data_IF_618303787864
#
_entry.id   IF_618303787864
#
_cell.length_a   1.000
_cell.length_b   1.000
_cell.length_c   1.000
_cell.angle_alpha   90.00
_cell.angle_beta   90.00
_cell.angle_gamma   90.00
#
_symmetry.space_group_name_H-M   'P 1'
#
loop_
_entity.id
_entity.type
_entity.pdbx_description
1 polymer ?
#
# COMPACT_ATOMS: atom_id res chain seq x y z
N UNK A 1 -5.01 54.37 0.15
CA UNK A 1 -5.40 54.17 1.74
C UNK A 1 -5.22 52.98 2.34
N UNK A 2 -4.68 52.96 2.91
CA UNK A 2 -4.52 51.16 4.02
C UNK A 2 -4.60 51.69 5.63
N UNK A 3 -5.24 51.04 6.44
CA UNK A 3 -4.91 51.14 7.89
C UNK A 3 -5.57 49.97 7.97
N UNK A 4 -5.01 49.29 9.08
CA UNK A 4 -4.77 48.11 9.55
C UNK A 4 -5.48 47.29 10.88
N UNK A 5 -6.00 46.28 11.11
CA UNK A 5 -6.74 45.77 11.70
C UNK A 5 -6.99 44.03 11.93
N UNK A 6 -6.44 43.83 13.74
CA UNK A 6 -6.88 42.08 13.75
C UNK A 6 -5.51 41.38 13.43
N UNK A 7 -4.63 41.19 14.15
CA UNK A 7 -3.49 40.59 14.47
C UNK A 7 -3.46 40.64 15.96
N UNK A 8 -4.32 40.54 16.91
CA UNK A 8 -4.45 40.42 18.44
C UNK A 8 -5.71 39.60 18.41
N UNK A 9 -4.95 38.03 18.57
CA UNK A 9 -5.90 37.61 19.69
C UNK A 9 -5.33 36.04 19.33
N UNK A 10 -4.43 35.66 19.60
CA UNK A 10 -4.29 34.19 19.64
C UNK A 10 -2.65 33.95 20.65
N UNK A 11 -2.18 34.92 21.12
CA UNK A 11 -1.21 34.46 22.18
C UNK A 11 -0.98 34.95 23.46
N UNK A 12 -2.51 34.88 23.95
CA UNK A 12 -2.82 35.72 25.66
C UNK A 12 -3.45 34.07 26.56
N UNK A 13 -3.08 32.69 26.37
CA UNK A 13 -3.53 32.38 27.10
C UNK A 13 -2.48 31.24 27.11
N UNK A 14 -1.42 31.08 28.04
CA UNK A 14 -0.41 29.99 29.03
C UNK A 14 0.06 30.43 29.78
N UNK A 15 -0.26 31.31 30.75
CA UNK A 15 1.09 32.41 31.37
C UNK A 15 0.33 32.48 32.99
N UNK A 16 0.38 31.20 33.78
CA UNK A 16 0.38 30.95 35.39
C UNK A 16 0.03 29.58 35.56
N UNK A 17 1.01 28.83 36.14
CA UNK A 17 1.68 29.37 36.95
C UNK A 17 2.38 28.03 37.93
N UNK A 18 3.33 27.61 37.85
CA UNK A 18 4.32 26.19 38.00
C UNK A 18 5.55 26.65 38.36
N UNK A 19 5.51 26.69 39.86
CA UNK A 19 7.02 26.75 40.59
C UNK A 19 8.17 25.68 40.51
N UNK A 20 9.17 25.86 39.96
CA UNK A 20 10.59 24.94 39.65
C UNK A 20 11.39 25.20 40.87
N UNK A 21 11.52 24.12 41.38
CA UNK A 21 13.30 24.18 42.76
C UNK A 21 14.45 24.18 41.53
N UNK A 22 15.45 25.01 42.11
CA UNK A 22 16.48 24.89 41.46
C UNK A 22 17.12 23.92 41.67
N UNK A 23 18.15 23.35 40.39
CA UNK A 23 19.00 22.48 40.18
C UNK A 23 20.31 23.10 39.66
N UNK A 24 21.10 22.90 40.95
CA UNK A 24 22.77 23.35 40.38
C UNK A 24 23.21 22.50 39.29
N UNK A 25 23.91 23.19 38.02
CA UNK A 25 24.49 22.62 37.03
C UNK A 25 25.99 22.92 38.13
N UNK A 26 26.86 22.12 38.00
CA UNK A 26 28.61 22.03 38.33
C UNK A 26 29.17 22.25 37.32
N UNK A 27 30.03 23.47 36.94
CA UNK A 27 30.90 23.19 35.88
C UNK A 27 31.75 22.31 35.43
N UNK A 28 32.20 22.09 34.48
CA UNK A 28 33.43 21.09 34.31
C UNK A 28 34.63 21.81 34.90
N UNK A 29 35.53 21.37 35.39
CA UNK A 29 37.31 21.57 36.19
C UNK A 29 37.42 20.93 35.01
N UNK A 30 38.91 21.33 34.35
CA UNK A 30 39.82 21.04 33.74
C UNK A 30 41.05 21.14 34.86
N UNK A 31 41.60 19.70 35.18
CA UNK A 31 42.56 19.21 36.17
C UNK A 31 43.42 18.79 35.60
N UNK A 32 44.76 19.00 35.53
CA UNK A 32 45.56 17.50 34.95
C UNK A 32 45.64 16.44 35.74
N UNK A 33 46.28 15.70 35.02
CA UNK A 33 46.40 14.60 35.72
C UNK A 33 47.75 14.13 36.40
N UNK A 34 47.60 13.79 37.35
CA UNK A 34 48.76 13.83 38.47
C UNK A 34 48.70 12.60 38.38
N UNK A 35 50.20 11.66 38.47
CA UNK A 35 50.13 10.08 38.52
C UNK A 35 50.53 9.73 39.66
N UNK A 36 49.85 8.94 40.37
CA UNK A 36 50.40 8.58 41.68
C UNK A 36 51.37 6.76 41.35
N UNK A 37 52.18 7.12 41.91
CA UNK A 37 53.22 5.38 41.89
C UNK A 37 53.17 4.37 42.21
N UNK A 38 53.42 3.63 41.49
CA UNK A 38 52.93 1.75 41.98
C UNK A 38 54.04 1.72 43.52
N UNK A 39 53.09 0.71 44.29
CA UNK A 39 53.65 0.29 45.43
C UNK A 39 53.36 -1.17 44.77
N UNK A 40 54.63 -2.26 44.63
CA UNK A 40 54.25 -3.53 44.47
C UNK A 40 53.23 -4.18 45.55
N UNK A 41 52.51 -5.05 45.53
CA UNK A 41 51.59 -5.97 46.50
C UNK A 41 52.29 -6.99 46.24
N UNK A 42 53.56 -7.82 47.14
CA UNK A 42 53.68 -8.63 47.95
C UNK A 42 53.01 -9.57 47.76
N UNK A 43 53.26 -11.16 46.83
CA UNK A 43 52.52 -12.37 47.53
C UNK A 43 52.78 -13.00 48.42
N UNK A 44 52.37 -13.89 49.22
CA UNK A 44 53.56 -14.48 49.89
C UNK A 44 53.32 -16.14 49.27
N UNK A 45 55.06 -16.47 49.43
CA UNK A 45 55.45 -17.91 48.92
C UNK A 45 54.29 -18.85 49.39
N UNK A 46 53.88 -19.57 49.14
CA UNK A 46 53.65 -21.05 49.25
C UNK A 46 54.46 -21.40 48.80
N UNK A 47 55.40 -22.86 49.09
CA UNK A 47 56.07 -23.94 48.63
C UNK A 47 55.61 -25.10 48.79
N UNK A 48 55.72 -25.80 47.57
CA UNK A 48 54.96 -27.03 47.78
C UNK A 48 55.35 -28.37 48.68
N UNK A 49 54.33 -28.99 49.33
CA UNK A 49 54.92 -30.09 50.21
C UNK A 49 53.76 -31.31 50.01
N UNK A 50 54.32 -31.98 49.35
CA UNK A 50 54.02 -34.32 49.82
C UNK A 50 52.39 -33.80 48.71
N UNK A 51 52.54 -34.86 47.78
CA UNK A 51 51.62 -35.87 47.64
C UNK A 51 50.55 -36.70 48.81
N UNK A 52 49.61 -36.02 48.43
CA UNK A 52 47.90 -37.04 48.38
C UNK A 52 47.34 -37.32 47.24
N UNK A 53 47.74 -39.24 47.34
CA UNK A 53 46.81 -39.70 46.18
C UNK A 53 45.33 -39.68 46.98
N UNK A 54 44.24 -38.99 45.68
CA UNK A 54 42.71 -39.14 45.87
C UNK A 54 42.79 -39.89 45.12
N UNK A 55 42.20 -40.75 44.72
CA UNK A 55 41.19 -41.63 43.79
C UNK A 55 40.31 -40.66 42.63
N UNK A 56 40.73 -40.56 41.52
CA UNK A 56 39.94 -39.94 40.40
C UNK A 56 38.34 -41.42 40.41
N UNK A 57 37.71 -40.82 40.70
CA UNK A 57 36.27 -41.68 40.38
C UNK A 57 36.20 -41.29 39.20
N UNK A 58 36.42 -41.71 37.66
CA UNK A 58 35.96 -42.11 36.58
C UNK A 58 34.53 -41.71 36.27
N UNK A 59 33.95 -40.93 36.66
CA UNK A 59 32.43 -40.27 36.46
C UNK A 59 32.95 -39.25 35.22
N UNK A 60 32.94 -39.67 33.71
CA UNK A 60 33.18 -39.04 32.71
C UNK A 60 31.42 -38.22 32.83
N UNK A 61 31.92 -36.95 33.58
CA UNK A 61 30.29 -35.66 33.46
C UNK A 61 30.31 -35.74 32.03
N UNK A 62 29.62 -36.27 31.16
CA UNK A 62 29.10 -35.67 29.68
C UNK A 62 28.30 -34.61 29.98
N UNK A 63 29.18 -33.73 30.02
CA UNK A 63 28.73 -32.00 29.88
C UNK A 63 27.78 -32.29 29.23
N UNK A 64 26.09 -31.88 29.48
CA UNK A 64 25.09 -31.83 28.32
C UNK A 64 25.40 -30.97 26.90
N UNK A 65 25.55 -31.33 25.76
CA UNK A 65 25.91 -30.72 24.72
C UNK A 65 25.37 -29.47 24.62
N UNK A 66 25.98 -28.15 24.60
CA UNK A 66 25.65 -26.93 24.97
C UNK A 66 23.86 -26.83 24.40
N UNK A 67 23.50 -26.38 25.34
CA UNK A 67 22.08 -26.35 25.19
C UNK A 67 21.87 -24.72 24.81
N UNK A 68 21.78 -25.40 22.75
CA UNK A 68 21.51 -24.17 22.25
C UNK A 68 20.76 -23.05 22.62
N UNK A 69 20.90 -22.32 23.05
CA UNK A 69 20.42 -21.00 23.71
C UNK A 69 19.40 -20.35 22.42
N UNK A 70 19.77 -20.82 21.11
CA UNK A 70 19.11 -20.28 20.17
C UNK A 70 17.38 -20.57 20.54
N UNK A 71 16.82 -19.42 20.27
CA UNK A 71 15.53 -19.95 20.55
C UNK A 71 14.94 -20.53 19.33
N UNK A 72 13.98 -21.52 19.27
CA UNK A 72 13.30 -22.06 18.25
C UNK A 72 13.18 -21.15 17.26
N UNK A 73 13.23 -21.49 16.24
CA UNK A 73 12.54 -20.02 15.08
C UNK A 73 11.52 -20.02 15.24
N UNK A 74 11.08 -18.85 14.75
CA UNK A 74 9.35 -18.40 15.03
C UNK A 74 8.45 -19.44 13.81
N UNK A 75 7.72 -20.00 14.73
CA UNK A 75 6.73 -21.31 14.38
C UNK A 75 5.69 -19.90 13.18
N UNK A 76 5.87 -20.20 11.69
CA UNK A 76 4.71 -19.80 11.22
C UNK A 76 3.78 -20.73 11.02
N UNK A 77 2.94 -20.30 11.34
CA UNK A 77 1.38 -21.25 10.67
C UNK A 77 1.43 -21.31 9.43
N UNK A 78 0.94 -22.34 9.14
CA UNK A 78 0.94 -23.05 7.79
C UNK A 78 -0.55 -22.34 7.07
N UNK A 79 -1.12 -21.61 7.49
CA UNK A 79 -2.75 -20.95 7.41
C UNK A 79 -2.73 -19.45 7.15
N UNK A 80 -1.05 -18.87 7.54
CA UNK A 80 -0.76 -17.97 7.66
C UNK A 80 -1.10 -17.11 5.63
N UNK A 81 -0.22 -17.72 4.97
CA UNK A 81 -0.65 -17.11 3.64
C UNK A 81 -2.04 -17.41 2.99
N UNK A 82 -2.21 -18.57 3.28
CA UNK A 82 -3.82 -18.32 2.69
C UNK A 82 -4.98 -17.22 3.34
N UNK A 83 -4.55 -16.62 4.52
CA UNK A 83 -5.59 -15.74 5.38
C UNK A 83 -4.79 -14.97 4.84
N UNK A 84 -3.49 -14.73 4.08
CA UNK A 84 -3.21 -13.35 4.20
C UNK A 84 -3.62 -13.08 1.65
N UNK A 85 -3.96 -14.68 1.32
CA UNK A 85 -4.66 -14.62 0.46
C UNK A 85 -5.87 -14.01 -0.06
N UNK A 86 -6.58 -14.34 1.06
CA UNK A 86 -8.14 -14.46 1.99
C UNK A 86 -8.05 -12.84 1.82
N UNK A 87 -7.29 -12.20 2.66
CA UNK A 87 -7.73 -10.88 3.05
C UNK A 87 -7.06 -9.84 1.58
N UNK A 88 -6.03 -10.49 0.68
CA UNK A 88 -6.18 -9.50 -0.49
C UNK A 88 -7.16 -10.32 -1.18
N UNK A 89 -8.08 -10.84 -1.50
CA UNK A 89 -8.92 -11.18 -2.15
C UNK A 89 -10.19 -10.47 -1.91
N UNK A 90 -10.32 -10.07 -0.55
CA UNK A 90 -10.94 -8.53 0.27
C UNK A 90 -10.63 -7.62 -0.40
N UNK A 91 -9.39 -7.27 -0.62
CA UNK A 91 -8.89 -5.94 -0.63
C UNK A 91 -9.28 -5.77 -1.98
N UNK A 92 -9.34 -6.92 -2.96
CA UNK A 92 -9.17 -6.90 -3.98
C UNK A 92 -11.23 -6.62 -4.58
N UNK A 93 -11.95 -7.48 -3.56
CA UNK A 93 -12.82 -6.67 -3.76
C UNK A 93 -13.57 -5.22 -3.36
N UNK A 94 -13.07 -4.78 -2.60
CA UNK A 94 -13.30 -3.61 -2.25
C UNK A 94 -12.66 -2.75 -3.46
N UNK A 95 -11.67 -2.99 -3.82
CA UNK A 95 -11.48 -1.83 -4.94
C UNK A 95 -12.21 -1.96 -5.95
N UNK A 96 -12.49 -2.91 -6.52
CA UNK A 96 -13.56 -3.26 -7.55
C UNK A 96 -15.01 -2.38 -6.38
N UNK A 97 -15.56 -2.79 -5.90
CA UNK A 97 -16.70 -2.48 -5.42
C UNK A 97 -16.34 -0.55 -5.24
N UNK A 98 -15.14 -0.17 -4.93
CA UNK A 98 -14.99 1.20 -4.67
C UNK A 98 -14.69 1.56 -6.21
N UNK A 99 -14.51 1.74 -7.46
CA UNK A 99 -14.49 1.88 -8.99
C UNK A 99 -16.21 1.83 -8.59
N UNK A 100 -16.65 0.83 -8.78
CA UNK A 100 -18.43 0.93 -9.05
C UNK A 100 -18.90 2.21 -8.47
N UNK A 101 -18.77 2.55 -7.60
CA UNK A 101 -19.27 3.44 -6.71
C UNK A 101 -18.87 4.42 -7.06
N UNK A 102 -17.49 4.72 -7.49
CA UNK A 102 -17.00 5.84 -8.16
C UNK A 102 -18.13 6.28 -9.31
N UNK A 103 -17.88 5.32 -10.72
CA UNK A 103 -18.60 5.37 -11.16
C UNK A 103 -20.21 5.45 -11.71
N UNK A 104 -20.68 5.12 -10.27
CA UNK A 104 -22.36 4.95 -10.49
C UNK A 104 -22.40 6.57 -9.52
N UNK A 105 -21.72 7.47 -9.32
CA UNK A 105 -21.72 8.11 -8.72
C UNK A 105 -22.13 8.54 -7.17
N UNK A 106 -22.27 7.13 -6.58
CA UNK A 106 -22.73 6.65 -5.48
C UNK A 106 -21.86 7.30 -3.82
N UNK A 107 -20.79 7.31 -3.83
CA UNK A 107 -19.81 7.45 -3.44
C UNK A 107 -20.03 8.77 -2.57
N UNK A 108 -21.17 9.19 -2.16
CA UNK A 108 -21.68 10.48 -1.19
C UNK A 108 -23.34 10.26 -0.27
N UNK A 109 -23.06 8.55 -0.47
CA UNK A 109 -24.64 8.59 -0.34
C UNK A 109 -24.72 7.77 1.18
N UNK A 110 -23.01 7.82 2.15
CA UNK A 110 -23.30 7.06 3.31
C UNK A 110 -22.33 8.70 3.72
N UNK A 111 -22.48 10.12 3.72
CA UNK A 111 -21.63 10.75 4.52
C UNK A 111 -21.13 10.59 5.81
N UNK A 112 -21.69 9.86 6.73
CA UNK A 112 -21.72 10.26 8.64
C UNK A 112 -20.09 8.81 8.29
N UNK A 113 -19.32 9.34 8.93
CA UNK A 113 -18.28 8.70 9.91
C UNK A 113 -18.35 7.92 10.94
N UNK A 114 -19.26 7.23 10.60
CA UNK A 114 -19.62 5.55 12.17
C UNK A 114 -18.81 4.71 11.84
N UNK A 115 -17.75 4.61 12.30
CA UNK A 115 -17.04 3.24 12.73
C UNK A 115 -17.29 2.22 13.31
N UNK A 116 -18.04 2.83 14.36
CA UNK A 116 -18.86 0.91 15.23
C UNK A 116 -20.52 1.70 15.08
N UNK A 117 -20.79 2.10 14.98
CA UNK A 117 -22.35 1.86 14.99
C UNK A 117 -22.90 2.25 13.76
N UNK A 118 -22.30 2.20 12.60
CA UNK A 118 -22.93 2.42 11.03
C UNK A 118 -22.41 1.11 10.50
N UNK A 119 -23.06 -0.48 11.50
CA UNK A 119 -22.69 -1.53 10.50
C UNK A 119 -24.24 -2.01 10.27
N UNK A 120 -25.36 -1.35 10.86
CA UNK A 120 -26.54 -2.14 10.68
C UNK A 120 -26.72 -0.92 9.36
N UNK A 121 -27.62 -1.30 8.05
CA UNK A 121 -28.17 -0.31 7.11
C UNK A 121 -29.34 -0.12 7.42
N UNK A 122 -30.36 0.82 7.36
CA UNK A 122 -31.42 0.93 7.33
C UNK A 122 -32.48 0.10 7.09
N UNK A 123 -33.48 -0.77 8.12
CA UNK A 123 -34.24 -1.47 8.25
C UNK A 123 -35.38 -1.03 8.06
N UNK A 124 -36.15 -0.17 8.27
CA UNK A 124 -37.30 0.25 8.66
C UNK A 124 -37.73 0.86 7.23
N UNK A 125 -38.81 1.12 6.96
CA UNK A 125 -38.97 2.25 5.74
C UNK A 125 -39.17 3.75 6.26
N UNK A 126 -39.49 4.08 7.44
CA UNK A 126 -38.63 5.35 8.30
C UNK A 126 -37.26 5.64 8.13
N UNK A 127 -36.74 5.06 8.71
CA UNK A 127 -34.74 4.97 8.69
C UNK A 127 -34.72 5.32 7.13
N UNK A 128 -34.95 4.29 5.90
CA UNK A 128 -34.93 4.97 4.59
C UNK A 128 -35.25 5.83 3.84
N UNK A 129 -36.53 6.54 4.85
CA UNK A 129 -36.67 7.84 4.19
C UNK A 129 -36.12 8.83 4.84
N UNK A 130 -35.50 8.64 5.92
CA UNK A 130 -34.59 9.70 6.56
C UNK A 130 -32.95 10.18 6.13
N UNK A 131 -32.66 8.96 5.65
CA UNK A 131 -31.78 8.61 4.52
C UNK A 131 -31.97 8.92 3.49
N UNK A 132 -32.48 9.07 2.75
CA UNK A 132 -32.91 9.54 1.34
C UNK A 132 -33.00 11.20 1.85
N UNK A 133 -33.50 11.53 2.29
CA UNK A 133 -33.92 13.11 2.82
C UNK A 133 -32.80 14.00 2.88
N UNK A 134 -31.73 13.13 3.37
CA UNK A 134 -30.65 14.03 3.55
C UNK A 134 -29.71 13.82 2.00
N UNK A 135 -29.88 12.91 1.25
CA UNK A 135 -29.73 12.80 -0.09
C UNK A 135 -30.28 13.84 -1.05
N UNK A 136 -29.74 15.04 -1.45
CA UNK A 136 -30.31 16.25 -2.63
C UNK A 136 -30.31 15.89 -3.96
N UNK A 137 -30.64 14.44 -4.22
CA UNK A 137 -30.07 13.43 -5.66
C UNK A 137 -32.06 13.63 -6.19
N UNK A 138 -32.33 13.24 -7.38
CA UNK A 138 -33.17 13.48 -8.64
C UNK A 138 -33.45 12.03 -8.71
N UNK A 139 -33.30 11.11 -7.76
CA UNK A 139 -33.43 9.68 -7.61
C UNK A 139 -34.50 8.76 -6.76
N UNK A 140 -34.90 7.94 -7.83
CA UNK A 140 -36.25 6.67 -7.03
C UNK A 140 -35.54 6.43 -5.35
N UNK A 141 -36.21 5.90 -4.64
CA UNK A 141 -35.85 5.14 -3.77
C UNK A 141 -35.17 3.60 -3.71
N UNK A 142 -35.45 3.18 -4.91
CA UNK A 142 -35.09 1.71 -5.65
C UNK A 142 -33.42 2.07 -5.93
N UNK A 143 -33.54 3.14 -6.90
CA UNK A 143 -31.69 3.03 -7.18
C UNK A 143 -31.28 3.81 -6.20
N UNK A 144 -31.50 4.28 -5.22
CA UNK A 144 -30.86 4.96 -3.95
C UNK A 144 -30.20 3.82 -3.10
N UNK A 145 -31.40 2.81 -2.94
CA UNK A 145 -30.93 1.60 -2.51
C UNK A 145 -29.74 0.82 -2.55
N UNK A 146 -29.82 1.07 -3.68
CA UNK A 146 -29.05 0.44 -4.65
C UNK A 146 -27.17 0.66 -4.46
N UNK A 147 -27.35 2.29 -4.92
CA UNK A 147 -26.23 2.79 -4.28
C UNK A 147 -25.87 2.64 -2.85
N UNK A 148 -26.46 3.20 -2.20
CA UNK A 148 -26.33 3.34 -0.22
C UNK A 148 -26.23 1.77 -0.38
N UNK A 149 -26.16 0.06 -0.67
CA UNK A 149 -25.83 -1.23 -0.31
C UNK A 149 -23.98 -1.13 -1.02
N UNK A 150 -23.62 -0.27 -2.23
CA UNK A 150 -22.76 -0.81 -2.49
C UNK A 150 -21.82 0.11 -1.84
N UNK A 151 -21.86 1.19 -1.07
CA UNK A 151 -21.01 1.75 -0.81
C UNK A 151 -20.87 1.70 0.73
N UNK A 152 -22.10 0.79 1.67
CA UNK A 152 -22.17 -0.20 3.00
C UNK A 152 -21.71 -1.15 2.79
N UNK A 153 -21.39 -1.77 1.73
CA UNK A 153 -20.79 -3.13 1.38
C UNK A 153 -19.26 -2.90 1.06
N UNK A 154 -18.99 -1.83 0.78
CA UNK A 154 -17.39 -1.47 0.83
C UNK A 154 -16.71 -1.18 2.10
N UNK A 155 -17.66 -0.25 2.25
CA UNK A 155 -17.21 -0.07 4.26
C UNK A 155 -17.57 -0.97 4.99
N UNK A 156 -18.36 -1.89 5.28
CA UNK A 156 -18.35 -3.09 6.05
C UNK A 156 -17.54 -4.17 5.84
N UNK A 157 -17.09 -4.18 4.54
CA UNK A 157 -15.80 -5.08 3.97
C UNK A 157 -14.39 -4.44 4.65
N UNK A 158 -13.89 -2.89 4.82
CA UNK A 158 -13.04 -2.64 4.90
C UNK A 158 -13.04 -2.72 6.36
N UNK A 159 -13.97 -2.86 7.20
CA UNK A 159 -14.34 -3.08 8.54
C UNK A 159 -13.80 -4.72 9.47
N UNK A 160 -14.51 -5.13 8.20
CA UNK A 160 -13.99 -6.56 8.88
C UNK A 160 -12.71 -6.90 8.05
N UNK A 161 -11.97 -6.94 7.42
CA UNK A 161 -10.62 -7.06 7.30
C UNK A 161 -9.70 -6.15 8.34
N UNK A 162 -10.02 -5.03 8.81
CA UNK A 162 -9.59 -4.64 10.04
C UNK A 162 -9.03 -5.45 11.39
N UNK A 163 -10.40 -6.64 11.58
CA UNK A 163 -10.61 -7.31 12.48
C UNK A 163 -10.12 -8.31 12.20
N UNK A 164 -8.98 -9.08 11.34
CA UNK A 164 -8.87 -10.04 10.77
C UNK A 164 -7.30 -10.54 11.59
N UNK A 165 -6.39 -9.39 12.24
CA UNK A 165 -4.97 -9.48 11.97
C UNK A 165 -4.37 -10.42 13.41
N UNK A 166 -3.89 -11.73 13.32
CA UNK A 166 -3.57 -12.42 14.35
C UNK A 166 -2.34 -11.70 15.57
N UNK A 167 -2.28 -11.84 16.83
CA UNK A 167 -1.57 -11.52 17.52
C UNK A 167 -0.55 -12.41 17.88
N UNK A 168 1.04 -12.95 18.15
CA UNK A 168 1.83 -11.43 18.62
C UNK A 168 2.20 -11.49 16.56
N UNK A 169 2.50 -10.20 16.09
CA UNK A 169 2.58 -10.33 14.72
C UNK A 169 3.78 -9.89 14.23
N UNK A 170 4.72 -10.82 13.28
CA UNK A 170 6.19 -9.97 13.08
C UNK A 170 5.63 -8.56 12.29
N UNK A 171 6.91 -7.92 12.23
CA UNK A 171 6.52 -6.42 12.08
C UNK A 171 6.21 -6.13 10.68
N UNK A 172 5.88 -7.14 9.61
CA UNK A 172 5.68 -6.70 8.37
C UNK A 172 3.94 -6.47 8.20
N UNK A 173 3.22 -7.52 9.35
CA UNK A 173 1.80 -7.72 9.41
C UNK A 173 1.42 -6.62 10.40
N UNK A 174 2.25 -6.12 11.16
CA UNK A 174 1.70 -5.00 12.31
C UNK A 174 1.81 -3.67 10.59
N UNK A 175 2.81 -3.71 10.02
CA UNK A 175 2.78 -2.39 8.76
C UNK A 175 1.27 -2.55 7.97
N UNK A 176 1.15 -3.69 7.86
CA UNK A 176 0.12 -4.46 6.64
C UNK A 176 -1.57 -3.79 7.76
N UNK A 177 -1.49 -3.98 8.88
CA UNK A 177 -2.99 -3.36 9.92
C UNK A 177 -2.64 -1.87 10.17
N UNK A 178 -1.58 -1.24 10.21
CA UNK A 178 -0.98 0.30 10.07
C UNK A 178 -1.91 0.80 8.50
N UNK A 179 -1.61 -0.15 7.68
CA UNK A 179 -1.96 0.03 6.28
C UNK A 179 -3.61 0.23 5.99
N UNK A 180 -3.92 -1.05 6.80
CA UNK A 180 -5.97 -1.02 7.17
C UNK A 180 -6.27 0.19 7.46
N UNK A 181 -6.17 0.72 8.44
CA UNK A 181 -6.12 1.37 9.39
C UNK A 181 -6.16 3.05 8.64
N UNK A 182 -4.78 3.30 8.04
CA UNK A 182 -4.81 4.12 6.84
C UNK A 182 -5.68 4.26 5.87
N UNK A 183 -6.21 2.96 5.34
CA UNK A 183 -7.02 2.97 4.58
C UNK A 183 -8.42 3.86 4.93
N UNK A 184 -8.90 3.40 5.95
CA UNK A 184 -9.95 4.12 6.76
C UNK A 184 -9.73 5.69 6.71
N UNK A 185 -8.53 6.08 7.38
CA UNK A 185 -8.23 7.62 7.24
C UNK A 185 -8.25 8.32 5.91
N UNK A 186 -7.61 8.06 4.72
CA UNK A 186 -8.10 8.22 3.49
C UNK A 186 -9.14 8.18 2.82
N UNK A 187 -10.21 7.19 3.37
CA UNK A 187 -11.10 7.20 2.43
C UNK A 187 -12.51 8.11 3.36
N UNK A 188 -11.92 8.64 4.80
CA UNK A 188 -13.13 9.57 5.23
C UNK A 188 -12.46 11.10 4.90
N UNK A 189 -11.11 11.03 4.42
CA UNK A 189 -10.56 12.03 4.29
C UNK A 189 -10.90 12.29 2.43
N UNK A 190 -11.49 11.63 1.85
CA UNK A 190 -11.83 11.47 0.57
C UNK A 190 -13.86 11.68 0.76
N UNK A 191 -13.79 11.18 1.09
CA UNK A 191 -15.57 11.67 1.72
C UNK A 191 -15.77 13.29 1.87
N UNK A 192 -14.99 13.47 2.44
CA UNK A 192 -15.01 15.21 3.45
C UNK A 192 -14.82 16.16 2.17
N UNK A 193 -14.04 15.79 0.94
CA UNK A 193 -13.89 16.47 0.26
C UNK A 193 -14.84 16.94 -0.67
N UNK A 194 -15.98 15.91 -0.60
CA UNK A 194 -16.97 16.06 -1.37
C UNK A 194 -18.31 17.38 -0.82
N UNK A 195 -18.31 17.42 0.78
CA UNK A 195 -19.11 18.06 1.36
C UNK A 195 -18.27 20.04 1.86
N UNK A 196 -17.70 20.44 0.94
CA UNK A 196 -17.08 21.79 0.85
C UNK A 196 -18.10 22.79 0.63
N UNK A 197 -18.32 23.83 1.62
CA UNK A 197 -19.71 24.65 1.22
C UNK A 197 -19.51 25.31 0.42
N UNK A 198 -18.54 25.81 -0.48
CA UNK A 198 -18.49 26.06 -1.59
C UNK A 198 -18.72 25.77 -2.32
N UNK A 199 -18.86 24.21 -2.69
CA UNK A 199 -19.66 23.17 -3.38
C UNK A 199 -21.07 23.18 -3.43
N UNK A 200 -21.50 23.33 -2.09
CA UNK A 200 -23.10 22.93 -1.54
C UNK A 200 -23.90 24.39 -1.76
N UNK A 201 -23.06 25.39 -1.90
CA UNK A 201 -23.53 26.73 -2.02
C UNK A 201 -23.82 27.08 -3.27
N UNK A 202 -23.37 26.11 -4.11
CA UNK A 202 -22.99 26.62 -5.74
C UNK A 202 -23.83 25.58 -6.20
N UNK A 203 -24.76 24.42 -5.73
CA UNK A 203 -25.50 23.35 -5.96
C UNK A 203 -24.59 22.86 -8.01
N UNK A 204 -23.36 22.59 -7.55
CA UNK A 204 -22.12 21.98 -8.34
C UNK A 204 -22.31 20.77 -8.02
N UNK A 205 -22.18 19.31 -9.27
CA UNK A 205 -22.54 17.95 -8.20
C UNK A 205 -21.24 17.86 -7.48
N UNK A 206 -21.29 17.11 -6.44
CA UNK A 206 -20.28 17.09 -5.34
C UNK A 206 -19.75 16.28 -5.61
N UNK A 207 -17.99 16.36 -6.33
CA UNK A 207 -17.42 15.28 -7.01
C UNK A 207 -16.13 15.22 -5.62
N UNK A 208 -15.49 14.58 -5.72
CA UNK A 208 -14.39 13.81 -5.09
C UNK A 208 -13.02 14.65 -5.38
N UNK A 209 -12.19 15.03 -5.56
CA UNK A 209 -11.00 15.51 -5.70
C UNK A 209 -10.40 13.74 -6.32
N UNK A 210 -10.01 13.96 -7.37
CA UNK A 210 -8.91 13.43 -8.32
C UNK A 210 -7.74 12.65 -7.80
N UNK A 211 -7.12 13.43 -6.77
CA UNK A 211 -6.04 13.38 -6.05
C UNK A 211 -6.43 12.40 -4.88
N UNK A 212 -7.71 13.08 -4.44
CA UNK A 212 -7.76 12.26 -3.05
C UNK A 212 -8.15 10.49 -4.00
N UNK A 213 -9.14 10.43 -4.65
CA UNK A 213 -9.11 9.27 -5.18
C UNK A 213 -7.93 8.74 -5.78
N UNK A 214 -6.76 8.98 -6.23
CA UNK A 214 -5.61 8.91 -6.65
C UNK A 214 -4.64 8.13 -5.82
N UNK A 215 -4.60 9.05 -4.46
CA UNK A 215 -4.12 8.79 -3.04
C UNK A 215 -4.82 7.32 -2.34
N UNK A 216 -5.91 7.23 -2.44
CA UNK A 216 -6.79 6.14 -1.65
C UNK A 216 -6.62 4.71 -2.79
N UNK A 217 -6.67 5.16 -4.01
CA UNK A 217 -6.26 3.78 -4.60
C UNK A 217 -4.88 3.47 -4.54
N UNK A 218 -4.18 4.33 -4.89
CA UNK A 218 -2.63 4.18 -4.15
C UNK A 218 -2.36 3.19 -3.35
N UNK A 219 -2.95 3.96 -2.31
CA UNK A 219 -2.60 2.81 -0.85
C UNK A 219 -3.47 1.62 -1.01
N UNK A 220 -4.50 1.53 -1.46
CA UNK A 220 -5.30 0.43 -1.63
C UNK A 220 -4.39 -0.79 -2.48
N UNK A 221 -3.70 -0.32 -3.21
CA UNK A 221 -3.04 -1.44 -4.31
C UNK A 221 -1.99 -1.71 -3.92
N UNK A 222 -1.17 -0.96 -2.73
CA UNK A 222 0.22 -0.75 -2.19
C UNK A 222 -0.01 -1.58 -0.98
N UNK A 223 -1.10 -1.94 -0.07
CA UNK A 223 -1.25 -2.76 0.82
C UNK A 223 -2.11 -4.10 0.34
N UNK A 224 -2.93 -4.06 -0.99
CA UNK A 224 -2.92 -5.16 -1.74
C UNK A 224 -1.43 -5.94 -1.95
N UNK A 225 -0.89 -5.14 -2.74
CA UNK A 225 0.43 -5.79 -3.46
C UNK A 225 1.33 -6.00 -1.74
N UNK A 226 2.16 -5.48 -0.94
CA UNK A 226 2.17 -5.84 0.64
C UNK A 226 1.30 -7.04 1.04
N UNK A 227 0.02 -7.49 1.30
CA UNK A 227 0.06 -8.34 1.47
C UNK A 227 0.21 -9.84 0.68
N UNK A 228 -0.32 -9.70 -1.06
CA UNK A 228 0.52 -10.75 -1.57
C UNK A 228 1.45 -10.89 -1.59
N UNK A 229 2.89 -9.90 -2.07
CA UNK A 229 4.11 -10.07 -1.73
C UNK A 229 4.54 -10.89 -0.22
N UNK A 230 3.71 -10.84 0.57
CA UNK A 230 3.98 -11.23 1.79
C UNK A 230 3.82 -12.99 1.83
N UNK A 231 2.35 -13.23 1.53
CA UNK A 231 1.98 -14.39 1.38
C UNK A 231 2.71 -15.67 0.03
N UNK A 232 3.27 -15.15 -0.59
CA UNK A 232 3.76 -15.80 -1.44
C UNK A 232 5.12 -15.86 -1.36
N UNK A 233 5.71 -14.30 -0.64
CA UNK A 233 7.23 -14.81 0.22
C UNK A 233 7.24 -15.88 0.95
N UNK A 234 5.85 -16.22 2.13
CA UNK A 234 6.08 -17.37 3.30
C UNK A 234 6.29 -18.51 2.49
N UNK A 235 5.22 -18.82 1.10
CA UNK A 235 5.32 -20.17 0.74
C UNK A 235 6.33 -20.22 -0.10
N UNK A 236 7.27 -19.95 -0.85
CA UNK A 236 8.23 -19.87 -1.22
C UNK A 236 9.74 -20.26 -0.46
N UNK A 237 9.65 -19.35 0.62
CA UNK A 237 10.83 -19.54 1.79
C UNK A 237 10.28 -21.02 2.11
N UNK A 238 9.03 -21.17 2.85
CA UNK A 238 8.94 -23.14 2.80
C UNK A 238 9.16 -23.74 1.75
N UNK A 239 8.81 -23.66 0.93
CA UNK A 239 9.36 -24.61 -0.73
C UNK A 239 11.01 -24.56 -0.47
N UNK A 240 11.60 -23.55 -0.40
CA UNK A 240 13.05 -23.57 -0.22
C UNK A 240 13.48 -24.31 0.74
N UNK A 241 13.37 -24.31 1.82
CA UNK A 241 13.60 -25.15 3.01
C UNK A 241 13.38 -26.58 2.76
N UNK A 242 12.26 -27.08 2.16
CA UNK A 242 11.92 -28.44 1.89
C UNK A 242 12.62 -28.83 0.81
N UNK A 243 13.13 -27.96 -0.28
CA UNK A 243 13.89 -28.27 -1.80
C UNK A 243 14.99 -27.26 -1.52
N UNK A 244 16.06 -27.40 -0.98
CA UNK A 244 17.09 -26.59 -1.01
C UNK A 244 18.05 -26.49 -2.37
N UNK A 245 17.68 -27.03 -2.99
CA UNK A 245 18.41 -26.69 -4.64
C UNK A 245 17.93 -26.09 -5.73
N UNK A 246 16.59 -25.61 -5.23
CA UNK A 246 16.23 -24.59 -5.97
C UNK A 246 17.04 -23.36 -5.85
N UNK A 247 17.57 -23.13 -4.58
CA UNK A 247 18.47 -22.00 -4.71
C UNK A 247 19.93 -21.46 -5.69
N UNK A 248 20.13 -22.66 -6.09
CA UNK A 248 21.21 -23.01 -7.09
C UNK A 248 20.50 -22.78 -8.43
N UNK A 249 19.17 -22.88 -8.77
CA UNK A 249 18.29 -22.51 -9.88
C UNK A 249 18.27 -20.66 -10.02
N UNK A 250 18.07 -20.44 -8.57
CA UNK A 250 17.76 -18.95 -8.48
C UNK A 250 19.30 -18.01 -8.79
N UNK A 251 20.23 -18.77 -8.68
CA UNK A 251 21.85 -18.14 -8.45
C UNK A 251 21.71 -17.70 -10.08
N UNK A 252 21.25 -18.39 -11.37
CA UNK A 252 21.66 -17.99 -12.72
C UNK A 252 21.52 -16.66 -12.97
N UNK A 253 22.61 -16.64 -14.04
CA UNK A 253 23.03 -14.77 -14.49
C UNK A 253 21.55 -14.75 -15.09
N UNK A 254 20.72 -15.23 -15.93
CA UNK A 254 19.53 -14.81 -16.62
C UNK A 254 18.48 -14.76 -15.48
N UNK A 255 18.19 -15.00 -14.63
CA UNK A 255 17.31 -14.87 -13.38
C UNK A 255 17.82 -13.84 -12.91
N UNK A 256 19.00 -13.40 -12.72
CA UNK A 256 19.54 -11.89 -12.28
C UNK A 256 19.10 -10.90 -12.80
N UNK A 257 19.21 -10.89 -14.49
CA UNK A 257 19.20 -10.11 -14.77
C UNK A 257 17.10 -9.81 -15.21
N UNK A 258 17.03 -10.88 -15.54
CA UNK A 258 15.07 -11.00 -15.24
C UNK A 258 14.51 -9.87 -14.06
N UNK A 259 14.95 -10.01 -13.00
CA UNK A 259 14.27 -9.94 -11.57
C UNK A 259 14.32 -8.05 -11.52
N UNK A 260 15.35 -7.43 -12.09
CA UNK A 260 15.09 -6.00 -11.94
C UNK A 260 13.76 -5.60 -13.04
N UNK A 261 13.82 -6.46 -14.05
CA UNK A 261 12.47 -6.01 -15.06
C UNK A 261 11.79 -6.06 -14.79
N UNK A 262 11.23 -7.33 -14.20
CA UNK A 262 9.45 -7.76 -13.76
C UNK A 262 9.69 -6.35 -12.48
N UNK A 263 10.58 -6.08 -11.57
CA UNK A 263 9.96 -5.30 -11.08
C UNK A 263 9.84 -3.42 -11.87
N UNK A 264 10.50 -3.38 -12.50
CA UNK A 264 10.42 -1.94 -13.58
C UNK A 264 8.96 -2.30 -13.94
N UNK A 265 8.67 -3.26 -14.75
CA UNK A 265 7.64 -3.67 -15.48
C UNK A 265 6.45 -3.65 -14.36
N UNK A 266 6.05 -3.93 -13.23
CA UNK A 266 5.18 -3.55 -12.21
C UNK A 266 5.32 -2.66 -11.40
N UNK A 267 6.56 -1.92 -11.45
CA UNK A 267 6.38 -0.39 -11.08
C UNK A 267 5.75 0.38 -12.28
N UNK A 268 5.80 0.41 -13.78
CA UNK A 268 5.48 0.85 -14.25
C UNK A 268 3.89 0.72 -14.95
N UNK A 269 3.30 -0.65 -14.59
CA UNK A 269 2.00 -0.84 -14.65
C UNK A 269 1.19 -0.58 -13.23
N UNK A 270 1.74 0.19 -11.81
CA UNK A 270 1.40 0.33 -10.82
C UNK A 270 1.59 2.04 -11.04
N UNK A 271 2.30 2.41 -11.39
CA UNK A 271 1.90 3.73 -11.90
C UNK A 271 0.92 4.15 -12.87
N UNK A 272 0.50 3.35 -14.17
CA UNK A 272 -0.44 3.68 -15.03
C UNK A 272 -2.04 3.24 -14.34
N UNK A 273 -2.04 2.03 -13.28
CA UNK A 273 -3.28 2.06 -12.45
C UNK A 273 -3.32 3.22 -11.47
N UNK A 274 -2.44 3.97 -11.16
CA UNK A 274 -2.29 5.76 -10.59
C UNK A 274 -2.79 6.57 -11.46
N UNK A 275 -2.40 7.07 -12.86
CA UNK A 275 -2.53 7.84 -13.82
C UNK A 275 -4.40 7.56 -13.91
N UNK A 276 -4.31 6.35 -14.15
CA UNK A 276 -6.31 5.67 -14.39
C UNK A 276 -6.88 6.42 -13.33
N UNK A 277 -6.79 6.66 -11.95
CA UNK A 277 -7.12 7.42 -11.24
C UNK A 277 -7.73 8.77 -11.46
N UNK A 278 -6.50 9.55 -11.85
CA UNK A 278 -6.62 10.68 -12.74
C UNK A 278 -7.25 10.89 -14.06
N UNK A 279 -7.62 9.76 -14.54
CA UNK A 279 -8.07 9.71 -15.73
C UNK A 279 -9.99 9.76 -15.00
N UNK A 280 -10.09 8.62 -14.15
CA UNK A 280 -11.67 8.42 -13.90
C UNK A 280 -11.90 9.46 -12.86
N UNK A 281 -11.10 10.36 -12.34
CA UNK A 281 -11.32 11.57 -11.62
C UNK A 281 -11.85 12.58 -12.06
N UNK A 282 -11.11 12.80 -13.56
CA UNK A 282 -11.42 14.13 -14.48
C UNK A 282 -12.08 13.60 -15.73
N UNK A 283 -13.14 12.76 -15.80
CA UNK A 283 -13.81 12.10 -16.71
C UNK A 283 -12.95 12.41 -17.55
N UNK A 284 -12.28 11.79 -17.74
CA UNK A 284 -11.26 12.25 -19.05
C UNK A 284 -11.19 11.02 -20.23
N UNK A 285 -11.67 10.30 -20.03
CA UNK A 285 -12.15 8.32 -20.69
C UNK A 285 -13.20 9.32 -21.94
N UNK A 286 -13.74 10.11 -21.50
CA UNK A 286 -15.03 11.00 -22.54
C UNK A 286 -14.81 11.91 -23.54
N UNK A 287 -13.45 12.46 -23.40
CA UNK A 287 -12.38 13.34 -24.27
C UNK A 287 -12.17 13.00 -25.54
N UNK A 288 -11.42 12.06 -25.60
CA UNK A 288 -11.52 11.31 -26.97
C UNK A 288 -11.69 9.84 -26.78
N UNK A 289 -12.61 9.63 -27.95
CA UNK A 289 -13.31 8.22 -27.88
C UNK A 289 -12.89 7.30 -29.09
N UNK A 290 -11.84 7.60 -29.61
CA UNK A 290 -11.38 7.69 -30.74
C UNK A 290 -9.91 6.62 -30.64
N UNK A 291 -8.94 5.71 -31.30
CA UNK A 291 -7.98 4.88 -31.41
C UNK A 291 -7.48 4.47 -32.47
N UNK A 292 -6.35 4.03 -32.80
CA UNK A 292 -5.06 4.98 -32.22
C UNK A 292 -4.94 6.97 -31.90
N UNK A 293 -6.21 7.39 -32.53
CA UNK A 293 -5.93 8.86 -33.08
C UNK A 293 -6.65 9.55 -31.79
N UNK A 294 -6.33 10.79 -31.44
CA UNK A 294 -7.22 11.63 -30.25
C UNK A 294 -7.52 12.97 -31.30
N UNK A 295 -8.64 12.58 -32.05
CA UNK A 295 -9.27 13.60 -32.63
C UNK A 295 -8.19 13.65 -34.05
N UNK A 296 -7.33 14.35 -34.75
CA UNK A 296 -7.32 14.48 -36.43
C UNK A 296 -5.85 13.66 -35.85
N UNK A 297 -4.96 13.99 -35.07
CA UNK A 297 -3.72 13.50 -34.59
C UNK A 297 -3.74 12.26 -33.91
N UNK A 298 -2.56 11.28 -33.57
CA UNK A 298 -2.02 10.39 -32.61
C UNK A 298 -1.89 11.11 -31.16
N UNK A 299 -1.43 12.11 -31.43
CA UNK A 299 -1.76 12.82 -30.24
C UNK A 299 -2.50 14.57 -29.98
N UNK A 300 -2.91 15.00 -28.81
CA UNK A 300 -4.13 16.15 -29.12
C UNK A 300 -2.87 16.93 -29.06
N UNK A 301 -3.63 18.55 -30.35
CA UNK A 301 -3.07 19.28 -30.05
C UNK A 301 -2.03 20.03 -29.32
N UNK A 302 -0.52 20.87 -29.52
CA UNK A 302 -0.35 21.46 -28.02
C UNK A 302 -1.00 22.45 -27.16
N UNK A 303 -1.61 23.41 -27.99
CA UNK A 303 -2.59 24.28 -27.21
C UNK A 303 -3.71 23.21 -26.21
N UNK A 304 -3.86 22.24 -26.83
CA UNK A 304 -4.58 21.36 -25.74
C UNK A 304 -3.65 20.52 -25.11
N UNK A 305 -2.69 20.11 -25.23
CA UNK A 305 -2.22 19.60 -24.42
C UNK A 305 -1.36 20.40 -22.93
N UNK A 306 -1.09 21.83 -23.34
CA UNK A 306 -0.66 22.78 -22.52
C UNK A 306 -1.72 24.00 -22.21
N UNK A 307 -2.83 24.17 -21.83
CA UNK A 307 -3.41 24.65 -22.12
C UNK A 307 -3.39 25.83 -20.37
N UNK A 308 -2.93 26.68 -20.77
CA UNK A 308 -3.29 28.10 -19.60
C UNK A 308 -4.03 27.88 -18.87
N UNK A 309 -5.82 27.56 -18.95
CA UNK A 309 -6.53 27.49 -17.85
C UNK A 309 -6.15 26.41 -17.01
N UNK A 310 -5.58 25.38 -17.29
CA UNK A 310 -5.11 24.89 -15.92
C UNK A 310 -4.03 25.53 -15.46
N UNK A 311 -3.26 26.46 -15.63
CA UNK A 311 -1.99 26.60 -14.75
C UNK A 311 -2.68 27.77 -13.67
N UNK A 312 -1.79 28.12 -12.72
CA UNK A 312 -1.93 29.00 -12.16
C UNK A 312 -0.83 30.11 -12.18
N UNK A 313 0.31 29.36 -12.43
CA UNK A 313 1.64 30.14 -12.64
C UNK A 313 2.27 29.73 -13.62
N UNK A 314 3.17 30.53 -14.72
CA UNK A 314 3.77 30.22 -15.77
C UNK A 314 4.81 29.06 -15.61
N UNK A 315 5.01 28.61 -13.89
CA UNK A 315 5.94 27.75 -13.93
C UNK A 315 5.14 26.29 -13.53
N UNK A 316 4.13 26.34 -13.14
CA UNK A 316 2.80 24.96 -12.66
C UNK A 316 2.53 24.20 -14.13
N UNK A 317 2.30 25.12 -15.42
CA UNK A 317 1.69 24.63 -16.08
C UNK A 317 1.49 23.31 -16.99
N UNK A 318 2.89 23.19 -17.10
CA UNK A 318 3.16 21.63 -17.45
C UNK A 318 3.08 20.47 -16.44
N UNK A 319 2.94 20.55 -15.37
CA UNK A 319 2.61 19.36 -14.36
C UNK A 319 1.11 19.60 -13.85
N UNK A 320 0.34 20.85 -13.35
CA UNK A 320 -1.08 20.74 -13.84
C UNK A 320 -1.56 20.38 -15.14
N UNK A 321 -1.12 20.31 -16.07
CA UNK A 321 -2.19 19.75 -17.30
C UNK A 321 -1.65 18.26 -17.12
N UNK A 322 -0.33 17.49 -16.77
CA UNK A 322 -0.10 16.45 -17.11
C UNK A 322 -1.32 15.67 -15.46
N UNK A 323 -1.64 16.02 -14.52
CA UNK A 323 -2.45 15.93 -13.84
C UNK A 323 -4.06 16.18 -13.30
N UNK A 324 -4.33 17.11 -14.10
CA UNK A 324 -5.67 18.17 -14.32
C UNK A 324 -6.34 18.53 -15.28
N UNK A 325 -5.38 18.30 -16.67
CA UNK A 325 -5.75 18.11 -18.08
C UNK A 325 -6.19 16.83 -18.46
N UNK A 326 -7.48 16.81 -18.97
CA UNK A 326 -8.14 15.74 -19.46
C UNK A 326 -7.21 14.85 -20.32
N UNK A 327 -6.95 15.54 -21.55
CA UNK A 327 -6.45 15.48 -22.81
C UNK A 327 -5.21 14.48 -22.58
N UNK A 328 -3.88 15.27 -21.40
CA UNK A 328 -2.75 14.52 -20.95
C UNK A 328 -2.50 13.33 -20.36
N UNK A 329 -3.64 13.16 -19.14
CA UNK A 329 -3.71 12.16 -18.30
C UNK A 329 -3.56 11.09 -19.17
N UNK A 330 -4.09 10.55 -20.24
CA UNK A 330 -4.86 9.37 -21.27
C UNK A 330 -3.30 8.47 -21.36
N UNK A 331 -1.75 8.67 -21.57
CA UNK A 331 -1.52 9.00 -22.26
C UNK A 331 -0.30 7.41 -21.19
N UNK A 332 -0.02 6.45 -22.00
CA UNK A 332 -0.01 5.39 -21.32
C UNK A 332 1.30 4.19 -21.95
N UNK A 333 2.43 3.77 -20.97
CA UNK A 333 3.60 2.80 -21.64
C UNK A 333 3.51 1.65 -21.43
N UNK A 334 2.61 0.62 -22.26
CA UNK A 334 2.46 -0.82 -22.26
C UNK A 334 3.29 -1.51 -22.92
N UNK A 335 4.00 -1.21 -23.89
CA UNK A 335 4.83 -2.41 -25.35
C UNK A 335 5.98 -3.25 -24.58
N UNK A 336 6.43 -3.24 -23.27
CA UNK A 336 7.66 -3.72 -23.13
C UNK A 336 7.63 -5.17 -22.60
N UNK A 337 6.20 -6.11 -21.78
CA UNK A 337 6.04 -7.03 -21.21
C UNK A 337 5.86 -8.55 -22.11
N UNK A 338 5.65 -8.36 -23.59
CA UNK A 338 5.95 -10.00 -24.17
C UNK A 338 7.12 -10.24 -24.21
N UNK A 339 8.25 -9.16 -24.48
CA UNK A 339 9.46 -9.63 -24.41
C UNK A 339 10.16 -10.41 -23.14
N UNK A 340 9.69 -10.03 -21.70
CA UNK A 340 9.99 -10.46 -20.93
C UNK A 340 10.11 -12.16 -20.85
N UNK A 341 8.94 -12.38 -21.36
CA UNK A 341 8.15 -13.98 -21.52
C UNK A 341 8.80 -14.88 -22.13
N UNK A 342 9.57 -14.56 -22.70
CA UNK A 342 10.62 -15.01 -23.85
C UNK A 342 11.78 -15.13 -23.16
N UNK A 343 12.50 -14.54 -22.29
CA UNK A 343 13.73 -14.82 -21.74
C UNK A 343 13.57 -15.67 -20.34
N UNK A 344 12.47 -16.04 -20.16
CA UNK A 344 12.54 -16.92 -18.83
C UNK A 344 13.04 -18.51 -18.62
N UNK A 345 13.48 -18.58 -17.77
CA UNK A 345 14.61 -19.74 -17.65
C UNK A 345 14.14 -21.03 -16.96
N UNK A 346 12.55 -20.93 -16.49
CA UNK A 346 11.93 -22.59 -15.65
C UNK A 346 10.61 -22.35 -16.44
N UNK A 347 10.02 -23.77 -16.75
CA UNK A 347 9.42 -23.89 -17.01
C UNK A 347 7.68 -23.47 -16.23
N UNK A 348 7.85 -23.01 -14.95
CA UNK A 348 6.78 -22.43 -14.18
C UNK A 348 6.98 -20.72 -14.27
N UNK A 349 8.11 -20.75 -14.51
CA UNK A 349 8.08 -19.06 -14.88
C UNK A 349 7.57 -18.62 -16.09
N UNK A 350 8.13 -19.46 -17.51
CA UNK A 350 7.93 -19.28 -18.71
C UNK A 350 6.13 -19.32 -18.66
N UNK A 351 5.30 -20.13 -17.27
CA UNK A 351 3.89 -20.39 -17.62
C UNK A 351 3.20 -18.72 -17.15
N UNK A 352 4.14 -18.40 -15.86
CA UNK A 352 3.46 -17.35 -15.22
C UNK A 352 3.72 -16.01 -15.82
N UNK A 353 4.73 -15.75 -17.10
CA UNK A 353 5.14 -14.70 -17.70
C UNK A 353 3.90 -14.64 -19.15
N UNK A 354 3.78 -16.21 -19.62
CA UNK A 354 2.56 -15.84 -20.60
C UNK A 354 1.56 -15.71 -20.36
N UNK A 355 1.26 -15.78 -19.08
CA UNK A 355 -0.18 -15.22 -18.15
C UNK A 355 -0.05 -13.94 -17.93
N UNK A 356 1.21 -13.49 -17.32
CA UNK A 356 1.11 -11.59 -17.18
C UNK A 356 0.95 -11.58 -18.77
N UNK A 357 1.45 -11.71 -19.59
CA UNK A 357 1.16 -11.61 -21.03
C UNK A 357 -0.07 -11.08 -21.64
N UNK A 358 -1.11 -12.27 -21.36
CA UNK A 358 -2.20 -12.57 -21.66
C UNK A 358 -3.01 -11.46 -20.51
N UNK A 359 -2.86 -11.63 -19.37
CA UNK A 359 -3.37 -10.42 -18.50
C UNK A 359 -2.97 -8.79 -19.25
N UNK A 360 -1.80 -9.00 -19.47
CA UNK A 360 -1.73 -7.62 -20.13
C UNK A 360 -2.22 -7.06 -21.79
N UNK A 361 -2.44 -7.71 -22.92
CA UNK A 361 -3.20 -7.68 -23.45
C UNK A 361 -4.58 -7.40 -22.92
N UNK A 362 -4.79 -8.36 -22.80
CA UNK A 362 -6.71 -8.27 -21.84
C UNK A 362 -6.76 -6.99 -21.27
N UNK A 363 -5.90 -6.27 -20.46
CA UNK A 363 -6.21 -5.10 -20.06
C UNK A 363 -5.81 -4.17 -21.04
N UNK A 364 -5.12 -4.12 -21.92
CA UNK A 364 -4.64 -3.09 -22.88
C UNK A 364 -6.15 -3.50 -23.68
N UNK A 365 -6.80 -4.27 -24.17
CA UNK A 365 -7.94 -4.65 -24.98
C UNK A 365 -9.18 -3.66 -23.96
N UNK A 366 -9.21 -4.12 -22.78
CA UNK A 366 -10.43 -3.78 -22.07
C UNK A 366 -9.81 -1.80 -21.77
N UNK A 367 -8.94 -1.44 -21.98
CA UNK A 367 -8.86 -0.14 -21.83
C UNK A 367 -9.54 0.63 -23.11
N UNK A 368 -9.10 -0.42 -24.38
CA UNK A 368 -9.22 0.38 -25.72
C UNK A 368 -11.26 0.47 -25.89
N UNK A 369 -11.38 -0.76 -25.25
CA UNK A 369 -12.93 -0.84 -25.09
C UNK A 369 -13.44 0.08 -24.35
N UNK A 370 -13.36 0.33 -23.45
CA UNK A 370 -13.73 1.17 -22.54
C UNK A 370 -13.64 2.58 -23.08
N UNK A 371 -12.53 2.79 -23.61
CA UNK A 371 -12.85 3.91 -24.53
C UNK A 371 -13.49 4.43 -25.77
N UNK A 372 -13.83 3.24 -26.40
CA UNK A 372 -14.05 3.34 -28.09
C UNK A 372 -15.69 3.33 -27.57
N UNK A 373 -16.34 2.58 -26.42
CA UNK A 373 -17.73 2.69 -26.37
C UNK A 373 -18.15 3.97 -25.28
N UNK A 374 -17.49 4.40 -25.11
CA UNK A 374 -17.77 5.80 -24.54
C UNK A 374 -17.77 5.39 -22.34
N UNK A 375 -16.95 4.57 -22.02
CA UNK A 375 -17.05 4.72 -20.82
C UNK A 375 -18.18 3.69 -20.16
N UNK A 376 -18.45 2.43 -20.60
CA UNK A 376 -19.60 1.83 -19.85
C UNK A 376 -19.45 0.95 -18.94
N UNK A 377 -20.22 1.53 -17.88
CA UNK A 377 -19.82 0.74 -16.39
C UNK A 377 -19.11 -0.51 -16.37
N UNK A 378 -20.03 -1.56 -16.67
CA UNK A 378 -18.87 -2.71 -17.04
C UNK A 378 -17.45 -3.17 -17.54
N UNK A 379 -17.18 -2.28 -18.64
CA UNK A 379 -16.22 -2.48 -19.02
C UNK A 379 -15.26 -1.51 -18.13
N UNK A 380 -15.87 -0.24 -17.71
CA UNK A 380 -14.52 0.27 -16.78
C UNK A 380 -14.60 -0.32 -15.80
N UNK A 381 -15.36 -1.27 -15.02
CA UNK A 381 -15.01 -1.84 -13.73
C UNK A 381 -14.28 -2.95 -14.33
N UNK A 382 -14.47 -3.67 -15.45
CA UNK A 382 -13.87 -4.75 -15.86
C UNK A 382 -12.35 -3.91 -16.39
N UNK A 383 -11.93 -2.61 -16.56
CA UNK A 383 -10.43 -2.52 -16.48
C UNK A 383 -10.09 -2.18 -15.71
N UNK A 384 -10.75 -1.91 -14.45
CA UNK A 384 -9.93 -1.51 -12.83
C UNK A 384 -9.67 -3.22 -12.48
N UNK A 385 -10.24 -3.70 -12.48
CA UNK A 385 -10.17 -5.29 -12.18
C UNK A 385 -9.36 -5.90 -12.90
N UNK A 386 -9.30 -5.97 -14.19
CA UNK A 386 -8.21 -6.41 -14.70
C UNK A 386 -6.37 -5.33 -14.81
N UNK A 387 -6.79 -4.33 -14.33
CA UNK A 387 -5.18 -4.08 -13.99
C UNK A 387 -4.65 -4.70 -12.21
N UNK A 388 -5.56 -4.50 -11.34
CA UNK A 388 -4.94 -5.38 -10.19
C UNK A 388 -4.79 -7.13 -10.40
N UNK A 389 -5.37 -7.65 -11.58
CA UNK A 389 -5.24 -8.91 -12.33
C UNK A 389 -3.86 -8.89 -12.65
N UNK A 390 -3.49 -7.90 -13.29
CA UNK A 390 -2.13 -7.76 -14.12
C UNK A 390 -1.03 -7.54 -12.79
N UNK A 391 -1.17 -6.98 -12.03
CA UNK A 391 -0.33 -6.60 -11.00
C UNK A 391 -0.27 -8.00 -9.96
N UNK A 392 -0.75 -8.92 -9.95
CA UNK A 392 -0.98 -9.32 -9.87
C UNK A 392 -0.25 -11.15 -9.97
N UNK A 393 -0.51 -10.97 -11.22
CA UNK A 393 0.50 -11.99 -12.11
C UNK A 393 1.72 -11.51 -12.19
N UNK A 394 2.46 -10.09 -12.18
CA UNK A 394 3.76 -10.02 -12.26
C UNK A 394 3.78 -10.42 -10.62
N UNK A 395 3.00 -10.03 -9.57
CA UNK A 395 3.84 -10.63 -8.70
C UNK A 395 3.95 -11.61 -8.32
N UNK A 396 3.14 -12.59 -9.13
CA UNK A 396 3.60 -14.35 -8.81
C UNK A 396 4.31 -14.60 -9.45
N UNK A 397 4.65 -13.64 -10.74
CA UNK A 397 5.78 -14.01 -11.32
C UNK A 397 7.37 -13.32 -10.91
N UNK A 398 6.92 -12.25 -10.61
CA UNK A 398 8.41 -11.90 -9.15
C UNK A 398 8.56 -13.21 -8.48
N UNK A 399 7.26 -13.35 -7.38
CA UNK A 399 7.71 -14.47 -6.69
C UNK A 399 8.25 -15.70 -7.60
N UNK A 400 7.59 -16.35 -8.07
CA UNK A 400 8.88 -17.35 -8.82
C UNK A 400 9.94 -17.54 -9.14
N UNK A 401 10.43 -15.94 -9.24
CA UNK A 401 12.13 -16.16 -8.86
C UNK A 401 12.92 -15.25 -7.93
N UNK A 402 12.05 -14.88 -6.41
CA UNK A 402 12.17 -14.02 -5.73
C UNK A 402 13.10 -14.94 -4.47
N UNK A 403 14.12 -14.02 -4.41
CA UNK A 403 15.48 -14.21 -3.20
C UNK A 403 14.94 -15.08 -2.00
N UNK A 404 15.94 -16.04 -1.66
CA UNK A 404 15.32 -16.32 0.05
C UNK A 404 15.29 -15.38 0.84
N UNK A 405 14.67 -15.40 1.68
CA UNK A 405 14.86 -14.18 3.12
C UNK A 405 15.93 -14.22 3.69
N UNK A 406 16.03 -13.16 4.00
CA UNK A 406 17.24 -12.82 5.09
C UNK A 406 17.49 -14.16 6.17
N UNK A 407 16.17 -14.46 6.82
CA UNK A 407 16.17 -15.40 7.66
C UNK A 407 16.16 -16.68 7.65
N UNK A 408 16.22 -17.06 6.07
CA UNK A 408 16.29 -18.54 5.85
C UNK A 408 18.00 -18.59 5.35
N UNK A 409 18.80 -17.16 5.37
CA UNK A 409 20.04 -17.07 4.92
C UNK A 409 20.65 -17.19 6.30
N UNK A 410 20.15 -17.21 7.52
CA UNK A 410 20.73 -17.44 9.18
C UNK A 410 20.46 -18.94 9.16
N UNK A 411 19.48 -19.24 8.86
CA UNK A 411 19.38 -20.90 9.17
C UNK A 411 20.63 -21.62 8.48
N UNK A 412 20.96 -21.33 7.64
CA UNK A 412 22.24 -22.08 6.37
C UNK A 412 23.52 -22.14 7.00
N UNK A 413 23.74 -20.77 7.92
CA UNK A 413 25.47 -20.60 8.19
C UNK A 413 24.81 -21.61 9.55
#
# INVERSE_FOLDING_TARGET
MLAPGLARGLFQSLRKGVVPSPVSLRAFSTQPLTRPTSRPFRLPYFTPSARSTYFYPSHTFSFPRSISTTPPPPQIPRSLPYWLYGCSAVVFGIIVIGGLTRLTESGLSIVEWQPLTGVLPPITAADWDAEWEKTNANIDMHEFKKIFYMEWAHRLAGRALGLGLPRPLPTKLILIGLGIGFQGVLGWWMVKSGLNEEIVQTNAVPRVSQYRLAAHLSAALLLYLGMISTAIGIQRDAKILRQPSIVQSLSLPAVRRLRPLIHTCGMMVFLTAVTGAFVAGLDAGLVYNEFPYMGESIVPPKDELFDPRYAKSSTDTWWRNMLENPATTTFSILLTLPFIARKAPFVSTRRLAALTTAAAVTQVTLGISTLLYLVPIPLAAMHQAGSVVLLTCIMALGGSIRRPSRMLRHLRR
#
